data_IF_559108206811
#
_entry.id   IF_559108206811
#
_cell.length_a   1.000
_cell.length_b   1.000
_cell.length_c   1.000
_cell.angle_alpha   90.00
_cell.angle_beta   90.00
_cell.angle_gamma   90.00
#
_symmetry.space_group_name_H-M   'P 1'
#
loop_
_entity.id
_entity.type
_entity.pdbx_description
1 polymer ?
#
# COMPACT_ATOMS: atom_id res chain seq x y z
N UNK A 1 0.62 15.36 3.93
CA UNK A 1 1.13 14.86 3.04
C UNK A 1 2.73 14.27 3.31
N UNK A 2 3.66 13.27 3.32
CA UNK A 2 4.54 12.73 4.08
C UNK A 2 5.55 13.84 3.83
N UNK A 3 5.73 14.77 3.18
CA UNK A 3 6.65 15.79 3.35
C UNK A 3 6.75 16.78 4.46
N UNK A 4 5.89 16.55 5.39
CA UNK A 4 5.36 17.05 6.59
C UNK A 4 6.33 16.20 7.62
N UNK A 5 6.83 15.06 7.62
CA UNK A 5 7.23 14.08 8.51
C UNK A 5 8.72 14.01 8.42
N UNK A 6 8.96 14.49 6.79
CA UNK A 6 10.47 14.06 6.15
C UNK A 6 11.68 15.49 6.93
N UNK A 7 12.45 15.13 7.72
CA UNK A 7 13.29 16.39 8.29
C UNK A 7 14.75 16.25 7.39
N UNK A 8 15.14 17.66 7.05
CA UNK A 8 16.68 17.66 5.94
C UNK A 8 16.28 18.31 4.67
N UNK A 9 17.54 18.34 3.67
CA UNK A 9 17.28 19.32 2.81
C UNK A 9 16.93 18.52 1.50
N UNK A 10 16.77 16.92 1.85
CA UNK A 10 16.26 15.98 0.67
C UNK A 10 14.78 16.47 0.72
N UNK A 11 14.21 17.05 -0.80
CA UNK A 11 12.98 16.56 -1.36
C UNK A 11 12.63 15.35 -1.61
N UNK A 12 11.63 15.06 -1.07
CA UNK A 12 10.76 13.71 -1.32
C UNK A 12 10.26 13.72 -2.37
N UNK A 13 10.30 13.28 -3.40
CA UNK A 13 10.16 13.03 -4.70
C UNK A 13 8.98 12.08 -4.67
N UNK A 14 8.02 12.44 -5.76
CA UNK A 14 6.75 11.36 -5.60
C UNK A 14 6.14 10.97 -6.88
N UNK A 15 5.65 9.60 -7.10
CA UNK A 15 5.78 9.04 -8.14
C UNK A 15 4.42 8.37 -7.60
N UNK A 16 3.51 8.43 -8.99
CA UNK A 16 1.99 8.06 -8.67
C UNK A 16 1.63 7.73 -10.25
N UNK A 17 0.51 7.02 -10.40
CA UNK A 17 0.22 6.24 -11.53
C UNK A 17 -1.70 5.75 -11.01
N UNK A 18 -2.15 6.93 -12.02
CA UNK A 18 -3.72 6.69 -12.20
C UNK A 18 -4.09 6.36 -13.39
N UNK A 19 -4.57 5.21 -13.31
CA UNK A 19 -5.43 4.66 -15.19
C UNK A 19 -7.50 6.02 -14.99
N UNK A 20 -7.77 6.49 -14.09
CA UNK A 20 -8.83 7.19 -14.18
C UNK A 20 -7.80 8.96 -14.78
N UNK A 21 -8.10 9.39 -15.66
CA UNK A 21 -7.37 10.77 -16.61
C UNK A 21 -7.79 11.53 -15.70
N UNK A 22 -9.39 11.99 -14.94
CA UNK A 22 -9.83 12.81 -14.09
C UNK A 22 -9.15 12.64 -13.31
N UNK A 23 -8.88 11.28 -12.46
CA UNK A 23 -8.20 11.66 -11.23
C UNK A 23 -6.92 11.74 -11.31
N UNK A 24 -6.55 11.44 -12.29
CA UNK A 24 -4.57 11.56 -12.58
C UNK A 24 -4.26 13.15 -12.16
N UNK A 25 -4.98 13.58 -13.13
CA UNK A 25 -5.31 15.02 -12.91
C UNK A 25 -5.13 15.63 -11.60
N UNK A 26 -6.52 15.43 -10.80
CA UNK A 26 -6.35 16.01 -9.94
C UNK A 26 -5.33 15.69 -8.55
N UNK A 27 -4.57 14.65 -8.64
CA UNK A 27 -3.15 13.60 -8.35
C UNK A 27 -2.74 14.73 -8.26
N UNK A 28 -1.89 15.48 -9.60
CA UNK A 28 -1.18 16.26 -9.74
C UNK A 28 -1.56 17.55 -9.48
N UNK A 29 -2.67 18.20 -9.33
CA UNK A 29 -3.32 19.47 -8.78
C UNK A 29 -3.16 19.37 -7.33
N UNK A 30 -3.69 18.68 -6.45
CA UNK A 30 -2.99 18.11 -4.75
C UNK A 30 -1.67 18.20 -4.78
N UNK A 31 -0.91 17.37 -5.64
CA UNK A 31 0.54 17.76 -5.04
C UNK A 31 0.93 18.96 -5.35
N UNK A 32 0.72 19.91 -6.40
CA UNK A 32 1.00 21.38 -6.43
C UNK A 32 0.44 22.23 -5.78
N UNK A 33 -0.78 21.97 -5.42
CA UNK A 33 -1.78 22.56 -4.23
C UNK A 33 -0.68 22.94 -2.91
N UNK A 34 0.08 21.35 -2.52
CA UNK A 34 0.42 21.10 -1.40
C UNK A 34 2.16 22.11 -1.52
N UNK A 35 2.38 22.44 -2.37
CA UNK A 35 3.59 23.33 -2.32
C UNK A 35 4.84 22.10 -2.29
N UNK A 36 4.53 20.85 -3.36
CA UNK A 36 5.36 20.73 -3.51
C UNK A 36 5.94 20.63 -5.18
N UNK A 37 7.20 20.57 -5.39
CA UNK A 37 7.75 21.41 -6.48
C UNK A 37 8.02 20.67 -8.11
N UNK A 38 7.53 20.98 -9.23
CA UNK A 38 7.27 20.54 -10.08
C UNK A 38 8.42 19.33 -10.80
N UNK A 39 9.47 19.25 -10.55
CA UNK A 39 10.46 18.12 -11.02
C UNK A 39 10.51 17.47 -10.03
N UNK A 40 9.61 17.36 -8.67
CA UNK A 40 9.48 16.24 -7.38
C UNK A 40 8.22 15.49 -7.91
N UNK A 41 7.63 15.57 -8.70
CA UNK A 41 6.28 15.07 -9.04
C UNK A 41 6.50 14.56 -10.66
N UNK A 42 6.43 13.00 -10.22
CA UNK A 42 6.30 11.92 -11.69
C UNK A 42 5.63 11.62 -11.60
N UNK A 43 4.53 11.73 -12.31
CA UNK A 43 3.23 11.14 -12.63
C UNK A 43 2.97 10.31 -14.10
N UNK A 44 1.85 9.01 -13.89
CA UNK A 44 1.58 8.47 -15.49
C UNK A 44 0.11 8.29 -15.26
N UNK A 45 -0.29 8.28 -16.50
CA UNK A 45 -1.94 7.90 -16.52
C UNK A 45 -1.99 7.08 -17.39
N UNK A 46 -2.24 5.83 -16.70
CA UNK A 46 -1.61 4.08 -16.84
C UNK A 46 -2.72 3.10 -15.93
N UNK A 47 -2.54 1.80 -16.83
CA UNK A 47 -3.09 1.14 -15.65
C UNK A 47 -1.80 0.21 -14.98
N UNK A 48 -1.89 0.31 -13.48
CA UNK A 48 -0.61 -0.30 -12.90
C UNK A 48 -0.59 -1.79 -12.63
N UNK A 49 -1.85 -2.59 -13.25
CA UNK A 49 -1.44 -3.71 -13.17
C UNK A 49 -1.14 -4.27 -14.78
N UNK A 50 -1.62 -3.67 -15.78
CA UNK A 50 -0.94 -4.25 -17.29
C UNK A 50 0.65 -3.45 -17.53
N UNK A 51 0.54 -2.04 -16.84
CA UNK A 51 2.16 -1.16 -16.87
C UNK A 51 2.70 -1.27 -15.38
N UNK A 52 3.40 -1.76 -15.88
CA UNK A 52 4.92 -2.20 -14.65
C UNK A 52 5.18 -0.78 -14.62
N UNK A 53 4.93 -0.32 -14.02
CA UNK A 53 5.99 1.29 -13.62
C UNK A 53 6.03 1.70 -12.00
N UNK A 54 7.05 2.30 -11.75
CA UNK A 54 7.87 3.31 -12.61
C UNK A 54 9.38 2.58 -12.94
N UNK A 55 9.77 3.39 -13.88
CA UNK A 55 11.11 2.85 -14.33
C UNK A 55 12.09 4.05 -14.11
N UNK A 56 13.69 3.01 -13.88
CA UNK A 56 14.79 3.63 -13.53
C UNK A 56 14.83 5.07 -15.16
N UNK A 57 14.89 4.66 -16.23
CA UNK A 57 14.79 5.07 -17.38
C UNK A 57 13.62 4.89 -18.15
N UNK A 58 13.28 6.01 -18.22
CA UNK A 58 11.58 6.20 -18.79
C UNK A 58 11.69 6.29 -20.43
N UNK A 59 12.82 6.99 -20.76
CA UNK A 59 13.68 7.00 -22.18
C UNK A 59 13.72 5.75 -22.85
N UNK A 60 14.41 4.84 -22.45
CA UNK A 60 14.55 3.55 -22.46
C UNK A 60 14.21 1.96 -22.18
N UNK A 61 12.78 1.96 -22.58
CA UNK A 61 12.09 1.40 -22.22
C UNK A 61 12.06 -0.54 -22.60
N UNK A 62 12.86 -0.06 -23.79
CA UNK A 62 12.99 -1.69 -24.75
C UNK A 62 14.40 -1.88 -24.55
N UNK A 63 15.46 -1.13 -24.02
CA UNK A 63 16.84 -1.63 -23.66
C UNK A 63 17.38 -2.19 -22.70
N UNK A 64 16.79 -1.27 -21.57
CA UNK A 64 17.04 -1.77 -20.55
C UNK A 64 16.08 -1.50 -18.72
N UNK A 65 15.02 -2.44 -18.99
CA UNK A 65 14.16 -2.73 -18.06
C UNK A 65 14.63 -2.25 -16.71
N UNK A 66 14.72 -1.26 -16.49
CA UNK A 66 14.89 -1.35 -14.63
C UNK A 66 13.84 -0.77 -13.78
N UNK A 67 13.07 -1.50 -13.13
CA UNK A 67 12.44 -0.45 -12.45
C UNK A 67 12.81 -0.06 -10.93
N UNK A 68 12.07 1.26 -10.95
CA UNK A 68 12.55 1.64 -9.88
C UNK A 68 11.87 1.48 -8.72
N UNK A 69 13.03 1.32 -7.77
CA UNK A 69 12.74 0.92 -5.91
C UNK A 69 12.58 2.75 -5.57
N UNK A 70 11.29 2.77 -4.31
CA UNK A 70 11.30 3.92 -3.88
C UNK A 70 11.58 3.20 -2.15
N UNK A 71 12.25 4.29 -1.23
CA UNK A 71 11.98 4.20 0.34
C UNK A 71 10.61 3.82 0.67
N UNK A 72 9.47 4.39 0.51
CA UNK A 72 8.18 4.31 0.87
C UNK A 72 7.22 4.03 -0.12
N UNK A 73 6.10 3.24 0.13
CA UNK A 73 4.82 3.13 -0.36
C UNK A 73 3.51 3.51 0.57
N UNK A 74 2.98 4.32 -0.24
CA UNK A 74 1.37 4.70 0.35
C UNK A 74 0.58 4.44 -0.71
N UNK A 75 -0.47 3.29 -0.56
CA UNK A 75 -1.27 2.68 -1.01
C UNK A 75 -2.57 2.59 -0.53
N UNK A 76 -3.70 3.14 -1.62
CA UNK A 76 -4.99 2.21 -1.04
C UNK A 76 -5.92 2.23 -2.49
N UNK A 77 -5.58 0.55 -2.94
CA UNK A 77 -6.32 0.76 -4.41
C UNK A 77 -7.51 0.20 -3.99
N UNK A 78 -8.56 0.69 -5.20
CA UNK A 78 -9.75 -0.05 -5.64
C UNK A 78 -9.99 -1.18 -5.05
N UNK A 79 -10.61 -1.55 -3.80
CA UNK A 79 -11.22 -2.83 -3.72
C UNK A 79 -11.78 -4.15 -4.37
N UNK A 80 -11.19 -5.23 -4.32
CA UNK A 80 -11.95 -6.38 -5.04
C UNK A 80 -12.66 -6.01 -6.83
N UNK A 81 -11.25 -5.09 -6.97
CA UNK A 81 -11.48 -4.69 -8.79
C UNK A 81 -11.23 -5.96 -9.38
N UNK A 82 -11.99 -6.26 -10.45
CA UNK A 82 -11.31 -7.04 -11.67
C UNK A 82 -10.25 -6.81 -12.06
N UNK A 83 -9.42 -7.82 -12.43
CA UNK A 83 -8.50 -7.49 -13.27
C UNK A 83 -7.98 -8.85 -13.89
N UNK A 84 -7.05 -8.90 -14.97
CA UNK A 84 -6.68 -10.05 -16.17
C UNK A 84 -5.20 -10.56 -15.80
N UNK A 85 -5.24 -11.83 -14.62
CA UNK A 85 -3.91 -12.87 -14.20
C UNK A 85 -3.07 -13.17 -15.63
N UNK A 86 -4.12 -13.24 -17.14
CA UNK A 86 -3.23 -14.43 -18.41
C UNK A 86 -2.32 -13.41 -18.46
N UNK A 87 -1.12 -14.60 -18.43
CA UNK A 87 0.12 -14.58 -18.94
C UNK A 87 1.00 -13.60 -18.00
N UNK A 88 0.75 -14.15 -16.56
CA UNK A 88 1.65 -13.32 -15.82
C UNK A 88 1.86 -13.94 -14.73
N UNK A 89 2.01 -14.93 -15.03
CA UNK A 89 3.06 -16.14 -14.02
C UNK A 89 4.78 -15.77 -14.26
N UNK A 90 5.06 -15.37 -15.08
CA UNK A 90 6.20 -14.97 -15.11
C UNK A 90 6.86 -13.50 -15.07
N UNK A 91 5.73 -13.00 -14.92
CA UNK A 91 5.88 -11.14 -14.42
C UNK A 91 6.13 -11.44 -13.04
N UNK A 92 7.63 -10.70 -12.57
CA UNK A 92 8.49 -10.38 -11.43
C UNK A 92 7.82 -10.14 -10.17
N UNK A 93 6.84 -9.19 -10.51
CA UNK A 93 5.74 -8.68 -9.44
C UNK A 93 5.13 -9.66 -8.47
N UNK A 94 4.93 -10.86 -9.73
CA UNK A 94 3.99 -11.96 -9.44
C UNK A 94 4.55 -13.41 -8.74
N UNK A 95 6.02 -13.87 -9.78
CA UNK A 95 6.37 -14.72 -9.99
C UNK A 95 6.34 -15.54 -8.43
N UNK A 96 7.00 -14.72 -7.70
CA UNK A 96 7.12 -14.94 -6.33
C UNK A 96 6.18 -15.86 -5.88
N UNK A 97 5.49 -15.05 -5.64
CA UNK A 97 3.68 -14.96 -4.67
C UNK A 97 2.82 -15.87 -5.01
N UNK A 98 2.65 -15.93 -6.44
CA UNK A 98 1.41 -16.15 -7.40
C UNK A 98 0.35 -15.09 -7.58
N UNK A 99 -0.30 -15.55 -8.25
CA UNK A 99 -1.44 -14.74 -9.18
C UNK A 99 -2.26 -14.31 -8.01
N UNK A 100 -2.90 -13.38 -8.01
CA UNK A 100 -4.62 -12.71 -7.29
C UNK A 100 -5.62 -13.65 -7.93
N UNK A 101 -6.56 -13.61 -7.50
CA UNK A 101 -7.81 -14.49 -8.50
C UNK A 101 -8.76 -13.43 -9.11
N UNK A 102 -8.78 -13.79 -11.12
CA UNK A 102 -9.19 -12.67 -11.98
C UNK A 102 -10.44 -11.59 -10.95
N UNK A 103 -11.39 -11.99 -10.27
CA UNK A 103 -12.61 -11.29 -9.45
C UNK A 103 -11.73 -9.95 -8.51
N UNK A 104 -10.56 -10.38 -8.16
CA UNK A 104 -10.35 -9.36 -6.91
C UNK A 104 -8.64 -8.95 -7.13
N UNK A 105 -8.65 -8.67 -7.68
CA UNK A 105 -7.40 -7.73 -7.61
C UNK A 105 -5.83 -7.43 -6.39
N UNK A 106 -7.25 -7.23 -5.18
CA UNK A 106 -6.18 -6.96 -3.75
C UNK A 106 -5.37 -7.00 -3.74
N UNK A 107 -4.74 -8.41 -3.74
CA UNK A 107 -3.42 -8.96 -3.75
C UNK A 107 -2.36 -8.56 -5.16
N UNK A 108 -3.05 -8.41 -6.03
CA UNK A 108 -1.88 -8.20 -7.31
C UNK A 108 -1.85 -6.82 -7.11
N UNK A 109 -2.18 -5.39 -6.40
CA UNK A 109 -2.10 -4.38 -6.18
C UNK A 109 -0.70 -4.03 -5.14
N UNK A 110 -1.18 -5.41 -4.23
CA UNK A 110 -0.19 -5.47 -2.96
C UNK A 110 1.49 -5.96 -3.14
N UNK A 111 1.13 -6.62 -3.99
CA UNK A 111 2.09 -7.45 -4.64
C UNK A 111 3.50 -6.29 -5.86
N UNK A 112 2.54 -5.84 -6.27
CA UNK A 112 2.92 -4.77 -7.06
C UNK A 112 3.74 -3.65 -6.66
N UNK A 113 2.70 -3.48 -5.46
CA UNK A 113 3.20 -2.21 -4.66
C UNK A 113 4.73 -2.72 -3.65
N UNK A 114 4.84 -3.75 -3.86
CA UNK A 114 6.04 -4.77 -2.40
C UNK A 114 7.12 -4.61 -3.81
N UNK A 115 7.08 -5.04 -5.08
CA UNK A 115 7.88 -5.05 -5.76
C UNK A 115 8.93 -4.05 -5.99
N UNK A 116 8.20 -2.87 -6.01
CA UNK A 116 8.74 -1.45 -5.95
C UNK A 116 9.42 -0.73 -4.35
N UNK A 117 9.16 -1.61 -3.40
CA UNK A 117 10.05 -0.40 -2.71
C UNK A 117 11.42 -1.35 -2.11
N UNK A 118 12.29 -0.14 -1.79
CA UNK A 118 13.77 -0.62 -1.29
C UNK A 118 13.88 -1.90 -0.24
N UNK A 119 14.85 -2.47 -0.44
CA UNK A 119 15.30 -3.51 0.42
C UNK A 119 14.98 -3.39 2.15
N UNK A 120 15.50 -2.12 2.39
CA UNK A 120 15.37 -1.27 3.82
C UNK A 120 14.15 -0.12 3.38
N UNK A 121 13.31 -0.27 2.63
CA UNK A 121 11.87 0.39 2.43
C UNK A 121 10.70 0.32 3.28
N UNK A 122 9.34 0.78 3.18
CA UNK A 122 8.35 0.41 3.70
C UNK A 122 7.12 0.45 3.26
N UNK A 123 6.13 -0.60 3.31
CA UNK A 123 5.15 -0.41 2.31
C UNK A 123 3.33 0.22 3.67
N UNK A 124 3.08 0.76 2.77
CA UNK A 124 1.74 0.79 3.67
C UNK A 124 0.23 0.67 2.24
N UNK A 125 -0.46 0.03 2.47
CA UNK A 125 -1.48 -0.97 1.69
C UNK A 125 -2.77 -0.74 2.59
N UNK A 126 -3.89 0.12 2.06
CA UNK A 126 -4.88 -0.24 2.79
C UNK A 126 -6.26 -1.20 2.42
N UNK A 127 -6.34 -2.05 3.19
CA UNK A 127 -7.15 -3.35 1.98
C UNK A 127 -8.33 -3.44 2.67
N UNK A 128 -9.02 -4.60 2.18
CA UNK A 128 -10.54 -4.72 2.69
C UNK A 128 -10.39 -6.28 3.90
N UNK A 129 -10.80 -5.79 4.81
CA UNK A 129 -10.46 -7.40 6.31
C UNK A 129 -10.62 -8.18 5.37
N UNK A 130 -11.44 -8.91 4.03
CA UNK A 130 -11.46 -10.17 3.66
C UNK A 130 -10.39 -10.95 3.25
N UNK A 131 -8.93 -9.79 2.82
CA UNK A 131 -7.92 -10.01 2.26
C UNK A 131 -6.66 -10.98 3.59
N UNK A 132 -7.47 -10.89 4.65
CA UNK A 132 -6.98 -11.64 5.52
C UNK A 132 -7.24 -13.28 5.78
N UNK A 133 -8.78 -13.44 5.59
CA UNK A 133 -9.29 -14.84 5.41
C UNK A 133 -9.68 -15.35 4.29
N UNK A 134 -9.84 -15.08 2.90
CA UNK A 134 -10.49 -15.59 1.67
C UNK A 134 -8.79 -17.27 1.55
N UNK A 135 -9.50 -17.85 1.51
CA UNK A 135 -8.82 -19.14 0.66
C UNK A 135 -8.44 -18.89 -1.05
N UNK A 136 -7.93 -20.53 -1.34
CA UNK A 136 -7.48 -20.24 -2.90
C UNK A 136 -6.41 -19.45 -3.23
N UNK A 137 -6.32 -18.90 -4.00
CA UNK A 137 -5.26 -17.87 -4.57
C UNK A 137 -4.53 -16.56 -3.67
N UNK A 138 -5.86 -16.17 -2.97
CA UNK A 138 -5.06 -15.15 -1.53
C UNK A 138 -4.76 -15.57 -0.72
N UNK A 139 -4.92 -17.30 -0.28
CA UNK A 139 -4.52 -18.16 1.29
C UNK A 139 -2.76 -18.22 -0.19
N UNK A 140 -2.67 -18.55 -0.79
CA UNK A 140 -1.31 -19.20 -0.91
C UNK A 140 -0.74 -17.69 -1.29
N UNK A 141 -1.20 -16.75 -2.29
CA UNK A 141 -0.20 -15.54 -1.70
C UNK A 141 0.15 -15.14 -0.14
N UNK A 142 -0.73 -15.02 0.76
CA UNK A 142 -0.30 -14.98 2.08
C UNK A 142 0.38 -15.81 2.72
N UNK A 143 0.54 -17.21 2.45
CA UNK A 143 1.11 -17.90 2.99
C UNK A 143 2.57 -17.55 2.56
N UNK A 144 3.06 -17.20 0.86
CA UNK A 144 4.07 -16.94 0.30
C UNK A 144 4.56 -15.79 0.55
N UNK A 145 3.76 -15.09 1.04
CA UNK A 145 4.07 -13.21 2.02
C UNK A 145 4.62 -13.72 3.37
N UNK A 146 3.91 -14.44 4.40
CA UNK A 146 4.43 -14.88 5.32
C UNK A 146 5.89 -15.62 5.64
N UNK A 147 5.58 -16.75 5.06
CA UNK A 147 7.19 -17.59 4.71
C UNK A 147 8.28 -16.73 4.32
N UNK A 148 8.34 -15.52 3.38
CA UNK A 148 9.41 -14.78 2.48
C UNK A 148 9.05 -13.72 3.95
N UNK A 149 8.93 -13.78 4.97
CA UNK A 149 8.60 -12.93 6.07
C UNK A 149 8.73 -11.05 5.72
N UNK A 150 7.28 -11.14 4.81
CA UNK A 150 7.41 -9.26 4.30
C UNK A 150 6.41 -9.19 5.03
N UNK A 151 5.18 -9.59 6.02
CA UNK A 151 4.36 -8.99 6.95
C UNK A 151 5.23 -8.25 8.06
N UNK A 152 4.92 -7.31 8.06
CA UNK A 152 5.12 -6.50 9.37
C UNK A 152 4.34 -5.76 10.53
N UNK A 153 3.02 -5.72 9.92
CA UNK A 153 2.13 -5.68 10.99
C UNK A 153 0.74 -5.15 10.28
N UNK A 154 -0.26 -5.55 10.85
CA UNK A 154 -1.67 -5.65 10.00
C UNK A 154 -2.35 -4.79 11.42
N UNK A 155 -3.02 -3.65 10.89
CA UNK A 155 -3.66 -2.52 12.02
C UNK A 155 -5.21 -2.76 11.14
N UNK A 156 -6.38 -3.56 12.02
CA UNK A 156 -7.79 -3.48 12.06
C UNK A 156 -8.45 -2.25 12.62
N UNK A 157 -8.89 -1.54 11.14
CA UNK A 157 -9.42 -0.18 11.25
C UNK A 157 -11.13 -0.06 11.58
N UNK A 158 -11.53 0.93 12.25
CA UNK A 158 -13.18 1.31 12.53
C UNK A 158 -13.67 1.11 11.30
N UNK A 159 -15.05 0.03 11.24
CA UNK A 159 -15.75 0.33 10.31
C UNK A 159 -16.31 1.93 9.76
N UNK A 160 -16.91 1.76 9.18
CA UNK A 160 -17.43 3.07 8.20
C UNK A 160 -15.98 4.77 8.19
N UNK A 161 -14.95 4.07 8.03
CA UNK A 161 -13.95 4.88 8.11
C UNK A 161 -13.74 5.59 6.70
N UNK A 162 -14.02 5.29 5.99
CA UNK A 162 -14.10 5.95 4.31
C UNK A 162 -15.47 6.33 3.84
N UNK A 163 -15.34 6.98 3.24
CA UNK A 163 -16.65 7.69 2.49
C UNK A 163 -16.94 6.74 1.39
N UNK A 164 -18.49 6.08 1.04
CA UNK A 164 -18.68 5.63 0.07
C UNK A 164 -18.98 4.19 0.79
N UNK A 165 -18.22 3.51 1.92
CA UNK A 165 -18.39 2.05 1.76
C UNK A 165 -18.51 2.01 3.49
N UNK A 166 -18.95 1.14 3.52
CA UNK A 166 -19.23 0.33 5.45
C UNK A 166 -18.39 -0.53 6.15
N UNK A 167 -17.61 -1.11 4.62
CA UNK A 167 -16.68 -2.28 4.84
C UNK A 167 -15.53 -2.00 6.09
N UNK A 168 -15.19 -3.05 6.63
CA UNK A 168 -14.21 -2.79 7.53
C UNK A 168 -13.00 -3.49 6.93
N UNK A 169 -11.75 -2.37 6.92
CA UNK A 169 -10.58 -2.32 6.43
C UNK A 169 -9.39 -2.67 7.01
N UNK A 170 -8.36 -2.61 6.95
CA UNK A 170 -7.14 -2.78 7.32
C UNK A 170 -6.20 -1.92 6.89
N UNK A 171 -5.17 -1.50 8.01
CA UNK A 171 -3.56 -1.52 7.09
C UNK A 171 -2.73 -2.49 7.36
N UNK A 172 -1.70 -3.13 6.22
CA UNK A 172 -1.19 -3.61 6.47
C UNK A 172 0.31 -3.17 5.91
N UNK A 173 1.18 -3.69 7.09
CA UNK A 173 2.59 -2.82 7.02
C UNK A 173 3.65 -4.29 6.63
N UNK A 174 4.34 -3.81 5.06
CA UNK A 174 5.50 -4.31 4.67
C UNK A 174 6.02 -4.36 4.62
N UNK A 175 7.53 -4.93 4.46
CA UNK A 175 8.99 -4.66 4.58
C UNK A 175 9.52 -6.22 3.24
N UNK A 176 10.62 -5.08 2.93
CA UNK A 176 11.22 -6.39 1.80
C UNK A 176 12.25 -7.12 2.70
N UNK A 177 13.10 -5.96 3.82
CA UNK A 177 13.94 -7.11 4.85
C UNK A 177 13.35 -6.74 6.54
N UNK A 178 13.55 -7.99 6.78
CA UNK A 178 12.71 -8.14 8.17
C UNK A 178 14.18 -8.79 8.96
N UNK A 179 14.44 -8.37 10.46
CA UNK A 179 15.13 -8.92 11.15
C UNK A 179 14.44 -9.87 12.47
N UNK A 180 13.00 -9.69 12.43
CA UNK A 180 11.95 -10.24 13.49
C UNK A 180 10.99 -10.80 12.06
N UNK A 181 10.78 -12.26 12.82
CA UNK A 181 9.47 -13.25 12.27
C UNK A 181 7.92 -12.89 12.98
N UNK A 182 8.14 -12.33 14.01
CA UNK A 182 6.55 -11.82 14.65
C UNK A 182 6.02 -11.23 13.71
N UNK A 183 4.62 -11.15 13.39
CA UNK A 183 3.97 -10.56 12.62
C UNK A 183 2.83 -9.48 14.16
N UNK A 184 2.95 -8.08 14.16
CA UNK A 184 2.04 -7.27 14.84
C UNK A 184 1.02 -7.21 14.17
N UNK A 185 0.09 -7.28 15.74
CA UNK A 185 -1.86 -7.47 15.35
C UNK A 185 -1.98 -6.15 15.83
N UNK A 186 -2.73 -5.30 15.86
CA UNK A 186 -3.44 -4.34 16.30
C UNK A 186 -4.81 -4.08 15.99
N UNK A 187 -5.77 -4.18 16.97
CA UNK A 187 -6.97 -4.10 16.95
C UNK A 187 -7.54 -2.43 17.14
N UNK A 188 -7.34 -1.91 16.29
CA UNK A 188 -7.64 -0.18 16.42
C UNK A 188 -9.19 -0.07 15.93
N UNK A 189 -10.34 -0.86 15.75
CA UNK A 189 -11.70 -0.98 15.67
C UNK A 189 -12.21 -0.17 16.60
N UNK A 190 -12.27 0.07 17.86
CA UNK A 190 -12.92 1.16 18.73
C UNK A 190 -12.18 2.43 18.94
N UNK A 191 -11.30 2.79 18.51
CA UNK A 191 -10.35 3.70 18.95
C UNK A 191 -11.34 4.74 17.53
N UNK A 192 -12.70 5.74 17.73
CA UNK A 192 -13.11 6.47 16.55
C UNK A 192 -13.78 7.33 17.51
N UNK A 193 -14.17 8.49 16.96
CA UNK A 193 -15.42 9.23 17.30
C UNK A 193 -16.73 9.40 16.02
N UNK A 194 -17.74 9.63 16.19
CA UNK A 194 -18.80 9.63 15.02
C UNK A 194 -18.54 11.34 14.11
N UNK A 195 -18.55 10.99 12.81
CA UNK A 195 -18.43 12.23 12.33
C UNK A 195 -19.17 11.81 11.15
N UNK A 196 -20.75 12.62 11.53
CA UNK A 196 -21.81 12.58 10.61
C UNK A 196 -22.00 10.57 10.73
N UNK A 197 -22.18 10.18 9.41
CA UNK A 197 -22.37 9.02 9.09
C UNK A 197 -20.97 8.26 8.93
N UNK A 198 -19.99 8.59 9.19
CA UNK A 198 -18.45 8.08 9.00
C UNK A 198 -18.18 8.11 10.50
N UNK A 199 -17.36 7.00 10.78
CA UNK A 199 -16.18 7.01 11.89
C UNK A 199 -14.93 7.85 11.49
N UNK A 200 -14.75 8.26 12.79
CA UNK A 200 -13.07 9.14 12.13
C UNK A 200 -12.16 8.99 13.54
N UNK A 201 -10.69 8.42 13.33
CA UNK A 201 -9.55 8.45 13.71
C UNK A 201 -9.05 9.69 14.40
N UNK A 202 -8.88 9.65 15.73
CA UNK A 202 -8.67 10.91 16.41
C UNK A 202 -6.94 11.25 16.29
N UNK A 203 -6.15 12.27 16.59
CA UNK A 203 -4.67 12.16 16.42
C UNK A 203 -4.51 11.20 17.66
N UNK A 204 -4.88 11.27 18.64
CA UNK A 204 -4.71 10.19 19.88
C UNK A 204 -4.50 8.65 19.42
N UNK A 205 -5.58 8.47 18.80
CA UNK A 205 -5.90 7.52 17.96
C UNK A 205 -4.89 6.66 17.30
N UNK A 206 -4.99 7.29 15.82
CA UNK A 206 -3.45 7.28 15.57
C UNK A 206 -2.13 7.53 15.56
N UNK A 207 -1.75 7.89 17.08
CA UNK A 207 -0.71 8.11 18.01
C UNK A 207 -0.44 6.85 18.57
N UNK A 208 -1.23 6.09 19.12
CA UNK A 208 -1.15 5.09 19.80
C UNK A 208 -1.27 3.56 18.94
N UNK A 209 -1.40 3.86 17.48
CA UNK A 209 -1.43 2.89 16.81
C UNK A 209 0.49 3.15 16.43
N UNK A 210 0.31 3.86 15.85
CA UNK A 210 1.94 4.55 15.22
C UNK A 210 3.02 4.37 16.89
N UNK A 211 2.59 4.74 17.87
CA UNK A 211 3.77 3.97 19.13
C UNK A 211 3.25 2.81 19.32
N UNK A 212 2.15 2.04 18.76
CA UNK A 212 2.49 0.64 19.04
C UNK A 212 3.30 -0.58 18.07
N UNK A 213 3.12 0.36 16.85
CA UNK A 213 4.07 0.06 15.91
C UNK A 213 5.60 -0.25 15.25
N UNK A 214 6.11 1.38 15.99
CA UNK A 214 7.38 1.75 16.53
C UNK A 214 8.08 0.72 17.68
N UNK A 215 7.10 0.99 18.92
CA UNK A 215 7.74 -0.06 20.05
C UNK A 215 7.40 -1.56 20.18
N UNK A 216 6.83 -1.89 19.36
CA UNK A 216 5.75 -3.57 19.34
C UNK A 216 5.64 -4.22 20.76
N UNK A 217 5.38 -3.31 21.68
CA UNK A 217 4.72 -3.81 22.92
C UNK A 217 3.45 -4.21 22.68
N UNK A 218 3.11 -5.76 23.54
CA UNK A 218 2.18 -5.88 23.51
C UNK A 218 1.32 -5.06 24.71
N UNK A 219 -0.26 -4.50 23.76
CA UNK A 219 -1.12 -3.73 24.88
C UNK A 219 -2.27 -4.05 25.16
N UNK A 220 -2.44 -4.44 26.06
CA UNK A 220 -3.43 -5.04 26.74
C UNK A 220 -5.26 -4.86 25.47
N UNK A 221 -5.53 -6.11 24.90
CA UNK A 221 -6.70 -5.74 24.13
C UNK A 221 -6.21 -4.83 23.10
N UNK A 222 -5.65 -4.41 22.39
CA UNK A 222 -5.17 -4.31 21.23
C UNK A 222 -3.92 -4.47 20.80
N UNK A 223 -2.97 -5.13 21.21
CA UNK A 223 -1.60 -5.58 20.18
C UNK A 223 -0.90 -6.50 20.92
#
# INVERSE_FOLDING_TARGET
SVSKYVTGENKVKYYAQELKRNTYNLTRMNLVMRGIEADNIVTRNGDTLEDDWPYFDENDRSGTYQPLYVDAVISNPPYSQPWNPTDKETDSRYAEYGLAPKGKADYAFLLHDLYHIRPDGIMNIVLPHGVLFRGNEEGMIRKNLIEKNKIDAIIGLPANIFYGTSIPTIVMVLKQKRENTDVLFIDASKGFIKDGKNNKLRSSDIKKIVDTVISRKNVDKFS
#
